data_IF_732626142097
#
_entry.id   IF_732626142097
#
_cell.length_a   1.000
_cell.length_b   1.000
_cell.length_c   1.000
_cell.angle_alpha   90.00
_cell.angle_beta   90.00
_cell.angle_gamma   90.00
#
_symmetry.space_group_name_H-M   'P 1'
#
loop_
_entity.id
_entity.type
_entity.pdbx_description
1 polymer ?
#
# COMPACT_ATOMS: atom_id res chain seq x y z
N UNK A 1 -7.52 -0.22 11.45
CA UNK A 1 -6.43 0.45 11.86
C UNK A 1 -6.31 1.82 11.86
N UNK A 2 -6.86 2.44 11.21
CA UNK A 2 -6.96 3.88 11.03
C UNK A 2 -7.60 4.80 12.53
N UNK A 3 -8.02 3.58 13.39
CA UNK A 3 -8.27 4.34 14.79
C UNK A 3 -7.22 4.88 15.89
N UNK A 4 -5.89 3.86 15.49
CA UNK A 4 -4.81 4.19 15.92
C UNK A 4 -3.44 4.97 15.53
N UNK A 5 -3.93 6.21 14.81
CA UNK A 5 -3.06 7.07 14.22
C UNK A 5 -1.84 7.77 14.95
N UNK A 6 -2.32 7.66 16.00
CA UNK A 6 -0.92 8.32 17.43
C UNK A 6 -0.04 7.03 17.09
N UNK A 7 -0.04 6.38 16.59
CA UNK A 7 1.25 5.21 16.54
C UNK A 7 1.60 5.17 15.30
N UNK A 8 0.60 5.40 14.30
CA UNK A 8 1.77 5.55 13.28
C UNK A 8 2.20 7.00 13.06
N UNK A 9 2.19 7.89 14.01
CA UNK A 9 2.46 9.35 14.16
C UNK A 9 3.71 9.51 14.89
N UNK A 10 4.41 8.29 15.91
CA UNK A 10 5.54 7.95 16.50
C UNK A 10 6.30 7.16 15.56
N UNK A 11 5.92 6.50 15.26
CA UNK A 11 6.58 5.08 13.93
C UNK A 11 7.04 5.85 13.08
N UNK A 12 6.24 6.43 12.28
CA UNK A 12 6.87 7.37 11.34
C UNK A 12 7.58 8.53 11.32
N UNK A 13 7.33 9.24 12.14
CA UNK A 13 8.87 10.25 12.60
C UNK A 13 9.70 10.00 13.24
N UNK A 14 9.74 8.71 13.68
CA UNK A 14 10.65 7.89 14.29
C UNK A 14 12.01 7.15 13.53
N UNK A 15 10.67 6.47 12.52
CA UNK A 15 11.62 5.26 11.65
C UNK A 15 12.16 6.24 10.31
N UNK A 16 11.90 7.88 9.71
CA UNK A 16 11.98 7.94 8.88
C UNK A 16 12.42 9.77 9.25
N UNK A 17 13.69 9.70 9.89
CA UNK A 17 13.62 11.47 10.77
C UNK A 17 14.19 12.16 9.52
N UNK A 18 14.61 11.37 8.40
CA UNK A 18 14.88 12.26 7.03
C UNK A 18 14.36 13.05 6.44
N UNK A 19 12.85 12.35 6.45
CA UNK A 19 11.27 13.06 5.95
C UNK A 19 11.15 13.79 6.61
N UNK A 20 10.63 15.04 5.65
CA UNK A 20 10.43 16.56 5.70
C UNK A 20 8.98 16.70 5.92
N UNK A 21 8.32 15.58 4.41
CA UNK A 21 7.37 15.47 4.74
C UNK A 21 6.53 13.85 3.77
N UNK A 22 5.95 13.55 4.44
CA UNK A 22 5.33 12.45 4.03
C UNK A 22 3.59 12.35 4.10
N UNK A 23 3.05 11.96 3.02
CA UNK A 23 1.55 11.88 2.64
C UNK A 23 1.39 10.39 2.35
N UNK A 24 0.09 9.57 2.93
CA UNK A 24 -0.09 8.32 3.32
C UNK A 24 -1.50 8.28 2.79
N UNK A 25 -1.50 8.02 1.44
CA UNK A 25 -3.00 7.64 1.10
C UNK A 25 -3.36 6.27 0.98
N UNK A 26 -4.52 6.18 1.90
CA UNK A 26 -5.46 4.99 2.25
C UNK A 26 -6.79 4.55 1.33
N UNK A 27 -6.54 4.15 0.58
CA UNK A 27 -7.28 3.43 -0.74
C UNK A 27 -7.95 2.09 -0.78
N UNK A 28 -8.94 1.94 -0.93
CA UNK A 28 -9.56 0.67 -0.46
C UNK A 28 -11.11 0.64 -0.48
N UNK A 29 -12.09 0.21 -0.89
CA UNK A 29 -13.58 0.14 -0.69
C UNK A 29 -13.81 -0.38 1.13
N UNK A 30 -13.07 -0.67 1.57
CA UNK A 30 -13.18 -0.89 3.25
C UNK A 30 -12.74 0.45 3.51
N UNK A 31 -12.21 1.34 3.10
CA UNK A 31 -11.70 2.53 4.01
C UNK A 31 -12.91 3.22 4.30
N UNK A 32 -13.23 3.44 5.06
CA UNK A 32 -14.52 4.46 6.32
C UNK A 32 -13.85 5.90 5.75
N UNK A 33 -15.30 6.41 5.74
CA UNK A 33 -15.21 8.10 5.18
C UNK A 33 -14.41 8.47 6.37
N UNK A 34 -13.31 8.63 6.73
CA UNK A 34 -12.32 8.87 7.29
C UNK A 34 -12.19 10.31 6.74
N UNK A 35 -12.13 11.93 7.51
CA UNK A 35 -11.69 13.18 7.32
C UNK A 35 -10.32 13.07 7.06
N UNK A 36 -9.32 13.56 6.20
CA UNK A 36 -7.81 13.71 5.95
C UNK A 36 -7.22 14.64 7.55
N UNK A 37 -6.10 14.12 7.89
CA UNK A 37 -5.53 14.45 8.95
C UNK A 37 -3.88 15.12 8.51
N UNK A 38 -3.46 15.91 9.24
CA UNK A 38 -2.26 16.61 8.81
C UNK A 38 -1.78 16.73 10.17
N UNK A 39 -0.61 16.67 10.53
CA UNK A 39 0.69 16.45 11.40
C UNK A 39 1.58 17.12 11.36
N UNK A 40 2.32 18.25 11.78
CA UNK A 40 3.21 18.87 11.91
C UNK A 40 4.19 18.63 13.06
N UNK A 41 5.11 18.28 13.08
CA UNK A 41 6.07 18.10 14.45
C UNK A 41 7.61 18.55 14.03
N UNK A 42 7.90 19.21 15.36
CA UNK A 42 9.22 19.98 14.59
C UNK A 42 10.14 20.14 13.49
N UNK A 43 8.57 20.68 12.73
CA UNK A 43 9.31 21.14 11.26
C UNK A 43 8.90 19.95 10.23
N UNK A 44 8.53 18.97 10.53
CA UNK A 44 7.98 17.64 9.35
C UNK A 44 6.84 17.59 9.52
N UNK A 45 6.06 16.98 8.27
CA UNK A 45 4.72 17.19 8.25
C UNK A 45 4.20 15.87 8.10
N UNK A 46 3.10 15.60 8.53
CA UNK A 46 3.02 13.55 8.61
C UNK A 46 0.88 13.90 7.43
N UNK A 47 0.78 13.85 6.30
CA UNK A 47 -0.86 13.92 6.29
C UNK A 47 -0.91 12.29 5.60
N UNK A 48 -2.33 12.53 5.54
CA UNK A 48 -3.15 11.06 5.84
C UNK A 48 -4.57 11.80 5.25
N UNK A 49 -5.03 10.73 4.19
CA UNK A 49 -5.76 10.93 3.01
C UNK A 49 -6.63 9.32 3.12
N UNK A 50 -7.71 9.69 3.07
CA UNK A 50 -8.93 8.36 3.02
C UNK A 50 -9.33 8.26 1.46
N UNK A 51 -9.71 7.10 1.07
CA UNK A 51 -10.72 6.74 -0.44
C UNK A 51 -10.96 5.99 -0.32
N UNK A 52 -12.61 6.30 -0.06
CA UNK A 52 -13.51 4.55 0.11
C UNK A 52 -13.73 4.09 -1.45
N UNK A 53 -12.46 3.99 -2.51
CA UNK A 53 -12.70 3.72 -4.12
C UNK A 53 -11.26 2.48 -4.11
N UNK A 54 -11.99 1.74 -5.11
CA UNK A 54 -11.11 0.98 -5.74
C UNK A 54 -9.43 1.60 -6.21
N UNK A 55 -8.31 1.11 -6.17
CA UNK A 55 -7.24 1.59 -6.36
C UNK A 55 -6.79 2.15 -7.91
N UNK A 56 -7.75 1.21 -9.23
CA UNK A 56 -7.37 1.59 -10.30
C UNK A 56 -9.05 2.95 -10.62
N UNK A 57 -9.53 3.26 -9.60
CA UNK A 57 -10.30 4.19 -9.56
C UNK A 57 -10.06 5.49 -9.41
N UNK A 58 -9.02 5.22 -8.10
CA UNK A 58 -7.85 6.07 -7.52
C UNK A 58 -7.31 6.49 -8.36
N UNK A 59 -6.64 6.23 -9.15
CA UNK A 59 -5.43 6.61 -9.99
C UNK A 59 -6.34 7.34 -11.53
N UNK A 60 -7.10 6.84 -12.00
CA UNK A 60 -7.95 6.77 -12.97
C UNK A 60 -8.43 8.71 -12.96
N UNK A 61 -9.25 8.83 -11.75
CA UNK A 61 -9.99 10.08 -11.52
C UNK A 61 -8.92 11.25 -11.39
N UNK A 62 -7.87 10.94 -11.32
CA UNK A 62 -6.88 12.01 -11.51
C UNK A 62 -6.05 12.06 -9.49
N UNK A 63 -5.29 10.93 -9.72
CA UNK A 63 -4.10 11.00 -8.53
C UNK A 63 -3.99 12.71 -8.64
N UNK A 64 -3.93 13.23 -7.18
CA UNK A 64 -3.24 14.24 -7.47
C UNK A 64 -1.43 14.93 -7.56
N UNK A 65 -1.08 13.30 -7.10
CA UNK A 65 0.46 12.95 -7.50
C UNK A 65 0.77 11.56 -7.46
N UNK A 66 2.02 11.67 -8.51
CA UNK A 66 2.43 10.02 -8.97
C UNK A 66 3.13 9.83 -7.58
N UNK A 67 2.57 8.38 -7.30
CA UNK A 67 3.34 7.91 -5.69
C UNK A 67 4.63 7.82 -5.40
N UNK A 68 5.07 7.95 -4.49
CA UNK A 68 6.53 7.44 -4.74
C UNK A 68 6.86 6.14 -4.37
N UNK A 69 5.83 4.99 -3.56
CA UNK A 69 5.08 3.87 -2.99
C UNK A 69 4.60 3.81 -2.78
N UNK A 70 3.86 2.21 -3.42
CA UNK A 70 2.43 1.51 -3.64
C UNK A 70 2.74 0.46 -2.66
N UNK A 71 2.03 0.03 -1.46
CA UNK A 71 1.50 -0.88 -0.76
C UNK A 71 0.78 -1.34 -0.87
N UNK A 72 0.92 -2.67 -1.32
CA UNK A 72 -0.63 -3.62 -1.04
C UNK A 72 -0.37 -4.32 0.39
N UNK A 73 -0.93 -4.14 0.93
CA UNK A 73 -0.34 -5.13 2.15
C UNK A 73 -1.80 -6.04 2.43
N UNK A 74 -0.93 -7.37 2.40
CA UNK A 74 -1.88 -8.68 1.86
C UNK A 74 -3.27 -8.78 1.10
N UNK A 75 -2.79 -8.46 -0.21
CA UNK A 75 -4.03 -7.78 -0.74
C UNK A 75 -5.12 -9.79 -1.50
N UNK A 76 -4.20 -11.12 -1.49
CA UNK A 76 -4.49 -11.42 -2.16
C UNK A 76 -4.64 -12.07 -3.38
N UNK A 77 -3.86 -11.03 -4.16
CA UNK A 77 -3.73 -10.57 -5.70
C UNK A 77 -4.10 -11.81 -6.82
N UNK A 78 -3.76 -13.28 -6.23
CA UNK A 78 -3.68 -14.31 -6.79
C UNK A 78 -5.17 -14.82 -7.10
N UNK A 79 -6.08 -13.99 -6.10
CA UNK A 79 -8.05 -14.13 -6.23
C UNK A 79 -8.37 -13.76 -7.68
N UNK A 80 -8.97 -14.51 -8.29
CA UNK A 80 -9.49 -14.41 -9.24
C UNK A 80 -10.98 -14.03 -8.44
N UNK A 81 -11.36 -13.52 -7.33
CA UNK A 81 -12.66 -12.86 -7.12
C UNK A 81 -12.15 -11.55 -5.96
N UNK A 82 -12.69 -10.45 -6.26
CA UNK A 82 -12.08 -9.34 -5.70
C UNK A 82 -13.46 -8.62 -5.11
N UNK A 83 -13.89 -7.61 -5.50
CA UNK A 83 -14.68 -6.96 -4.81
C UNK A 83 -15.81 -7.15 -5.55
N UNK A 84 -17.30 -7.00 -5.02
CA UNK A 84 -18.24 -7.85 -5.42
C UNK A 84 -18.26 -9.51 -5.94
N UNK A 85 -17.57 -10.55 -5.70
CA UNK A 85 -17.30 -11.45 -6.22
C UNK A 85 -16.53 -11.07 -7.57
N UNK A 86 -16.62 -9.98 -8.21
CA UNK A 86 -15.54 -9.90 -9.63
C UNK A 86 -13.82 -9.58 -9.40
N UNK A 87 -13.90 -9.83 -10.40
CA UNK A 87 -11.86 -9.69 -10.72
C UNK A 87 -11.36 -8.10 -10.69
N UNK A 88 -11.57 -7.64 -9.62
CA UNK A 88 -11.65 -6.30 -10.08
C UNK A 88 -9.75 -6.23 -9.59
N UNK A 89 -9.17 -7.33 -9.49
CA UNK A 89 -7.47 -7.33 -8.84
C UNK A 89 -6.82 -7.14 -10.79
N UNK A 90 -7.21 -7.75 -11.55
CA UNK A 90 -6.71 -6.94 -12.63
C UNK A 90 -6.67 -6.04 -13.21
N UNK A 91 -7.53 -4.93 -12.84
CA UNK A 91 -7.27 -3.38 -13.17
C UNK A 91 -6.45 -3.02 -12.32
N UNK A 92 -6.60 -3.07 -11.00
CA UNK A 92 -5.68 -3.00 -10.03
C UNK A 92 -4.05 -3.17 -10.38
N UNK A 93 -3.79 -4.38 -10.78
CA UNK A 93 -2.74 -4.47 -10.85
C UNK A 93 -1.81 -3.75 -12.02
N UNK A 94 -2.89 -3.79 -12.82
CA UNK A 94 -2.44 -2.92 -14.19
C UNK A 94 -2.68 -1.19 -13.91
N UNK A 95 -3.26 -1.08 -13.00
CA UNK A 95 -2.98 0.52 -12.32
C UNK A 95 -2.13 0.51 -11.33
N UNK A 96 -1.42 -0.42 -10.66
CA UNK A 96 -0.03 -0.26 -9.48
C UNK A 96 1.53 -0.32 -10.16
N UNK A 97 1.28 -0.72 -11.91
CA UNK A 97 2.51 -0.99 -12.55
C UNK A 97 2.11 -0.01 -13.70
N UNK A 98 1.74 1.15 -13.66
CA UNK A 98 1.52 2.14 -14.79
C UNK A 98 2.32 3.00 -14.85
N UNK A 99 3.46 2.90 -13.65
CA UNK A 99 4.78 3.96 -13.41
C UNK A 99 5.82 2.98 -13.72
N UNK A 100 6.74 2.92 -14.76
CA UNK A 100 7.74 2.76 -14.50
C UNK A 100 8.91 2.84 -12.88
N UNK A 101 8.83 3.64 -12.49
CA UNK A 101 9.74 4.24 -11.00
C UNK A 101 8.83 4.33 -10.39
N UNK A 102 7.66 3.56 -9.97
CA UNK A 102 7.06 2.89 -8.92
C UNK A 102 7.48 1.82 -8.03
N UNK A 103 7.85 1.59 -7.14
CA UNK A 103 7.92 0.33 -6.53
C UNK A 103 6.49 0.18 -6.15
N UNK A 104 6.22 -0.58 -6.25
CA UNK A 104 4.59 -1.74 -5.76
C UNK A 104 5.65 -2.40 -4.82
N UNK A 105 5.49 -2.99 -3.60
CA UNK A 105 5.21 -3.53 -2.06
C UNK A 105 4.53 -4.30 -1.97
N UNK A 106 4.33 -5.60 -2.30
CA UNK A 106 3.42 -6.74 -1.72
C UNK A 106 3.91 -7.58 -0.40
N UNK A 107 2.94 -7.61 0.43
CA UNK A 107 2.93 -8.55 1.41
C UNK A 107 1.78 -9.89 1.04
N UNK A 108 2.17 -11.06 1.96
CA UNK A 108 1.00 -11.71 2.04
C UNK A 108 1.07 -12.50 3.63
N UNK A 109 0.15 -13.34 3.91
CA UNK A 109 -0.03 -13.97 5.32
C UNK A 109 0.89 -15.28 4.98
N UNK A 110 1.29 -15.68 4.02
CA UNK A 110 1.98 -17.14 3.76
C UNK A 110 2.87 -17.12 2.97
N UNK A 111 3.94 -18.03 2.71
CA UNK A 111 4.96 -17.97 1.83
C UNK A 111 4.15 -18.52 0.24
N UNK A 112 3.23 -18.83 0.44
CA UNK A 112 2.38 -19.63 -0.45
C UNK A 112 1.52 -18.43 -1.54
N UNK A 113 0.62 -18.01 -0.23
CA UNK A 113 0.04 -16.54 -1.18
C UNK A 113 0.91 -15.98 -1.68
N UNK A 114 2.30 -15.53 -1.11
CA UNK A 114 3.10 -14.23 -1.84
C UNK A 114 3.94 -14.73 -3.40
N UNK A 115 4.05 -16.09 -3.23
CA UNK A 115 4.52 -16.86 -4.28
C UNK A 115 3.04 -16.42 -5.58
N UNK A 116 2.22 -17.29 -5.31
CA UNK A 116 0.75 -17.19 -5.87
C UNK A 116 0.61 -15.34 -6.48
N UNK A 117 0.77 -14.30 -5.58
CA UNK A 117 0.56 -13.28 -6.17
C UNK A 117 1.93 -12.69 -6.95
N UNK A 118 2.61 -13.29 -6.70
CA UNK A 118 4.01 -12.71 -7.68
C UNK A 118 3.85 -13.62 -8.91
N UNK A 119 3.57 -14.85 -9.07
CA UNK A 119 3.24 -15.03 -10.32
C UNK A 119 2.12 -14.64 -10.98
N UNK A 120 1.06 -14.23 -10.17
CA UNK A 120 -0.25 -13.22 -11.18
C UNK A 120 0.51 -12.14 -11.58
N UNK A 121 1.35 -11.61 -10.55
CA UNK A 121 2.05 -10.14 -11.51
C UNK A 121 2.51 -10.39 -12.83
N UNK A 122 3.56 -11.28 -12.15
CA UNK A 122 4.85 -11.71 -13.50
C UNK A 122 4.01 -11.61 -14.88
N UNK A 123 3.01 -12.62 -14.58
CA UNK A 123 2.26 -12.89 -16.01
C UNK A 123 0.88 -11.81 -16.49
N UNK A 124 0.83 -10.97 -15.66
CA UNK A 124 -0.21 -9.62 -16.09
C UNK A 124 0.90 -8.90 -16.30
N UNK A 125 2.00 -8.43 -15.95
CA UNK A 125 2.85 -7.38 -16.05
C UNK A 125 4.66 -7.76 -16.49
N UNK A 126 4.19 -8.14 -17.74
CA UNK A 126 5.62 -8.97 -17.92
C UNK A 126 7.07 -8.06 -17.89
N UNK A 127 6.45 -6.88 -18.10
CA UNK A 127 7.58 -5.57 -17.83
C UNK A 127 8.08 -5.12 -16.25
N UNK A 128 7.28 -6.06 -15.22
CA UNK A 128 7.19 -5.50 -13.52
C UNK A 128 9.01 -6.57 -13.64
N UNK A 129 9.86 -5.72 -12.92
CA UNK A 129 10.83 -6.19 -12.29
C UNK A 129 11.13 -6.63 -10.73
N UNK A 130 11.50 -7.29 -10.55
CA UNK A 130 11.58 -8.28 -9.23
C UNK A 130 12.10 -7.67 -8.58
N UNK A 131 12.14 -6.93 -7.49
CA UNK A 131 13.23 -5.88 -6.78
C UNK A 131 13.85 -7.03 -5.47
N UNK A 132 12.84 -7.29 -5.00
CA UNK A 132 13.11 -8.61 -3.33
C UNK A 132 11.89 -9.57 -4.21
N UNK A 133 12.95 -10.71 -3.92
CA UNK A 133 12.15 -12.14 -4.26
C UNK A 133 11.33 -12.12 -2.93
N UNK A 134 10.37 -13.00 -3.18
CA UNK A 134 9.47 -13.15 -2.60
C UNK A 134 10.15 -13.94 -0.80
N UNK A 135 10.33 -13.48 0.22
CA UNK A 135 11.00 -13.68 1.45
C UNK A 135 10.37 -13.62 2.54
N UNK A 136 10.12 -14.34 3.92
CA UNK A 136 10.10 -13.99 5.02
C UNK A 136 10.41 -12.46 5.70
N UNK A 137 9.18 -11.76 5.87
CA UNK A 137 9.19 -10.46 6.22
C UNK A 137 10.10 -10.59 7.46
N UNK A 138 11.50 -9.78 7.82
CA UNK A 138 12.34 -10.01 8.78
C UNK A 138 11.54 -9.24 9.68
N UNK A 139 10.49 -7.93 9.89
CA UNK A 139 9.62 -7.89 10.89
C UNK A 139 8.37 -8.70 11.01
N UNK A 140 8.11 -9.43 10.73
CA UNK A 140 6.95 -10.61 10.75
C UNK A 140 7.04 -10.74 12.48
N UNK A 141 5.66 -10.14 12.95
CA UNK A 141 5.34 -10.37 14.47
C UNK A 141 6.14 -9.18 15.15
N UNK A 142 6.99 -8.65 14.49
CA UNK A 142 7.70 -7.17 15.94
C UNK A 142 6.75 -6.35 15.79
N UNK A 143 6.66 -6.26 17.11
CA UNK A 143 5.89 -4.92 17.55
C UNK A 143 6.58 -3.28 17.81
N UNK A 144 6.20 -2.43 17.14
CA UNK A 144 7.42 -1.05 17.28
C UNK A 144 7.21 -0.73 18.27
N UNK A 145 6.37 -0.97 19.32
CA UNK A 145 6.58 -0.77 20.82
C UNK A 145 6.13 -1.65 21.69
N UNK A 146 7.13 -2.24 22.28
CA UNK A 146 6.55 -3.23 23.38
C UNK A 146 5.70 -2.54 24.44
N UNK A 147 4.94 -2.54 25.04
CA UNK A 147 4.75 -2.00 26.11
C UNK A 147 4.90 -2.20 27.43
#
# INVERSE_FOLDING_TARGET
EANNLSKWEIFLFNLLPSVLSLTLNFVGPEIGPLPPRKINKNGRTLNFTFHQVLYHDFISKGCVSIPSLICALNPGLYRSQGFDGQDSWQDTIDAMFKHTNVPVLVTAYTKKEIGMDHERIKNQVPRAKTIVEPSPNPFSSLRPLMN
#
